data_IF_769909018571
#
_entry.id   IF_769909018571
#
_cell.length_a   1.000
_cell.length_b   1.000
_cell.length_c   1.000
_cell.angle_alpha   90.00
_cell.angle_beta   90.00
_cell.angle_gamma   90.00
#
_symmetry.space_group_name_H-M   'P 1'
#
loop_
_entity.id
_entity.type
_entity.pdbx_description
1 polymer ?
#
# COMPACT_ATOMS: atom_id res chain seq x y z
N UNK A 1 -16.38 38.01 -42.79
CA UNK A 1 -14.89 38.40 -41.75
C UNK A 1 -15.45 37.56 -40.74
N UNK A 2 -14.89 36.39 -40.70
CA UNK A 2 -15.08 35.38 -39.69
C UNK A 2 -13.87 35.66 -38.79
N UNK A 3 -14.08 35.81 -37.39
CA UNK A 3 -12.54 36.02 -36.65
C UNK A 3 -12.77 34.87 -35.68
N UNK A 4 -12.05 33.53 -35.66
CA UNK A 4 -11.80 32.76 -34.84
C UNK A 4 -11.34 32.76 -33.73
N UNK A 5 -11.85 32.95 -32.47
CA UNK A 5 -11.37 33.17 -31.15
C UNK A 5 -10.80 31.94 -30.63
N UNK A 6 -9.54 31.77 -30.87
CA UNK A 6 -8.80 30.32 -30.10
C UNK A 6 -8.75 30.86 -28.69
N UNK A 7 -9.26 29.95 -27.72
CA UNK A 7 -9.05 29.47 -26.27
C UNK A 7 -7.79 28.87 -26.48
N UNK A 8 -6.82 29.78 -25.46
CA UNK A 8 -6.03 28.65 -25.47
C UNK A 8 -6.14 27.66 -23.51
N UNK A 9 -6.25 27.22 -23.73
CA UNK A 9 -6.23 26.28 -22.06
C UNK A 9 -5.15 26.03 -21.91
N UNK A 10 -4.64 26.31 -20.24
CA UNK A 10 -3.85 26.90 -19.86
C UNK A 10 -3.39 25.49 -18.47
N UNK A 11 -3.05 23.98 -19.79
CA UNK A 11 -3.08 22.83 -18.06
C UNK A 11 -1.78 23.27 -17.68
N UNK A 12 -2.48 23.90 -16.04
CA UNK A 12 -1.30 23.85 -15.04
C UNK A 12 -0.79 22.68 -14.52
N UNK A 13 0.44 22.13 -14.98
CA UNK A 13 0.54 20.96 -14.21
C UNK A 13 0.86 21.21 -12.83
N UNK A 14 -0.09 20.92 -12.28
CA UNK A 14 -0.17 20.26 -10.57
C UNK A 14 0.98 19.78 -10.66
N UNK A 15 2.52 20.52 -9.74
CA UNK A 15 3.59 19.94 -9.18
C UNK A 15 2.55 19.08 -7.83
N UNK A 16 2.46 17.43 -7.43
CA UNK A 16 2.13 16.87 -6.41
C UNK A 16 3.07 17.10 -5.46
N UNK A 17 3.52 17.52 -4.54
CA UNK A 17 4.97 17.40 -2.75
C UNK A 17 4.61 16.16 -2.88
N UNK A 18 5.93 15.01 -2.76
CA UNK A 18 6.16 13.87 -1.64
C UNK A 18 5.99 14.46 -0.03
N UNK A 19 4.86 14.05 0.51
CA UNK A 19 4.86 14.62 2.04
C UNK A 19 5.68 13.03 2.44
N UNK A 20 5.97 12.14 2.13
CA UNK A 20 6.75 11.11 2.68
C UNK A 20 6.97 9.53 1.54
N UNK A 21 8.47 8.94 1.84
CA UNK A 21 9.22 8.50 0.11
C UNK A 21 9.44 7.75 0.90
N UNK A 22 8.68 6.43 0.86
CA UNK A 22 8.86 5.00 0.90
C UNK A 22 9.59 3.73 0.10
N UNK A 23 9.67 4.74 -0.64
CA UNK A 23 10.81 3.65 -1.93
C UNK A 23 12.51 3.49 -1.76
N UNK A 24 12.69 3.80 -0.55
CA UNK A 24 14.06 3.23 0.10
C UNK A 24 15.45 3.12 -0.88
N UNK A 25 15.28 4.42 -1.49
CA UNK A 25 16.22 4.80 -2.71
C UNK A 25 17.81 4.87 -2.32
N UNK A 26 17.73 5.13 -0.77
CA UNK A 26 19.04 5.26 -0.07
C UNK A 26 19.41 4.32 0.49
N UNK A 27 18.73 3.16 0.76
CA UNK A 27 19.26 2.43 1.42
C UNK A 27 19.37 1.00 0.67
N UNK A 28 20.66 0.16 0.75
CA UNK A 28 20.96 -1.37 0.41
C UNK A 28 20.64 -2.39 0.85
N UNK A 29 19.80 -2.51 1.76
CA UNK A 29 19.89 -3.67 2.26
C UNK A 29 18.35 -3.78 3.44
N UNK A 30 17.44 -4.54 3.69
CA UNK A 30 16.44 -4.67 5.16
C UNK A 30 16.99 -4.29 6.19
N UNK A 31 18.44 -4.40 6.34
CA UNK A 31 19.42 -4.16 7.87
C UNK A 31 18.54 -2.72 8.77
N UNK A 32 18.94 -1.88 7.87
CA UNK A 32 18.25 -0.31 8.06
C UNK A 32 16.99 -0.24 9.26
N UNK A 33 15.96 -1.48 8.97
CA UNK A 33 15.12 -1.62 9.96
C UNK A 33 15.08 -2.38 11.37
N UNK A 34 16.64 -2.20 11.62
CA UNK A 34 16.62 -2.69 13.28
C UNK A 34 17.67 -1.43 13.78
N UNK A 35 17.54 -0.33 13.31
CA UNK A 35 18.01 0.49 13.50
C UNK A 35 16.87 1.69 14.62
N UNK A 36 15.54 0.92 13.88
CA UNK A 36 14.84 1.98 14.54
C UNK A 36 14.11 0.98 15.85
N UNK A 37 13.69 2.19 16.53
CA UNK A 37 12.83 1.17 17.99
C UNK A 37 11.87 2.15 18.48
N UNK A 38 11.06 2.37 19.08
CA UNK A 38 10.37 3.19 20.23
C UNK A 38 10.95 4.08 21.18
N UNK A 39 12.23 3.68 21.02
CA UNK A 39 13.29 4.96 21.80
C UNK A 39 14.05 5.33 20.81
N UNK A 40 14.15 4.84 19.66
CA UNK A 40 15.01 5.70 18.24
C UNK A 40 14.24 5.44 17.32
N UNK A 41 13.44 6.34 17.18
CA UNK A 41 12.15 6.70 15.78
C UNK A 41 12.98 6.88 14.87
N UNK A 42 13.77 5.85 14.20
CA UNK A 42 14.54 6.59 12.58
C UNK A 42 14.36 5.93 11.54
N UNK A 43 14.92 6.27 10.58
CA UNK A 43 14.59 5.86 8.83
C UNK A 43 13.21 6.40 8.25
N UNK A 44 12.67 5.78 7.57
CA UNK A 44 11.45 6.24 6.67
C UNK A 44 10.48 5.45 7.45
N UNK A 45 10.21 4.12 7.51
CA UNK A 45 9.44 2.93 8.24
C UNK A 45 9.98 2.62 9.83
N UNK A 46 8.37 2.77 10.42
CA UNK A 46 8.35 1.70 11.99
C UNK A 46 8.31 0.24 11.48
N UNK A 47 9.15 -0.61 11.79
CA UNK A 47 9.47 -1.90 11.68
C UNK A 47 9.28 -2.57 13.70
N UNK A 48 8.37 -3.14 13.70
CA UNK A 48 8.30 -4.01 15.11
C UNK A 48 6.52 -4.68 14.83
N UNK A 49 6.33 -4.96 13.96
CA UNK A 49 5.23 -6.18 13.49
C UNK A 49 5.57 -6.74 12.00
N UNK A 50 6.12 -8.01 13.20
CA UNK A 50 6.62 -8.91 12.63
C UNK A 50 7.00 -10.05 13.22
N UNK A 51 7.65 -11.33 13.06
CA UNK A 51 7.82 -12.47 13.48
C UNK A 51 9.37 -12.11 14.72
N UNK A 52 9.70 -13.79 15.42
CA UNK A 52 10.86 -13.23 16.26
C UNK A 52 12.73 -13.48 14.90
N UNK A 53 12.35 -13.75 14.55
CA UNK A 53 13.47 -14.09 12.96
C UNK A 53 13.97 -12.61 12.70
N UNK A 54 15.09 -12.73 12.16
CA UNK A 54 15.94 -11.75 11.77
C UNK A 54 15.21 -11.41 10.38
N UNK A 55 15.59 -9.81 10.22
CA UNK A 55 14.29 -9.27 9.34
C UNK A 55 14.87 -9.44 7.88
N UNK A 56 15.48 -10.31 7.52
CA UNK A 56 15.76 -11.00 6.14
C UNK A 56 15.28 -11.62 5.99
N UNK A 57 14.37 -12.34 6.96
CA UNK A 57 13.64 -13.82 6.70
C UNK A 57 12.24 -13.22 6.53
N UNK A 58 11.90 -11.97 6.51
CA UNK A 58 10.84 -11.11 6.40
C UNK A 58 10.61 -9.85 4.91
N UNK A 59 11.95 -9.43 5.08
CA UNK A 59 11.95 -7.88 4.48
C UNK A 59 13.13 -8.33 3.55
N UNK A 60 13.15 -8.11 2.38
CA UNK A 60 14.49 -7.80 1.74
C UNK A 60 14.36 -7.30 -0.06
N UNK A 61 15.29 -6.08 0.11
CA UNK A 61 15.79 -5.32 -1.23
C UNK A 61 16.29 -5.61 -2.09
N UNK A 62 15.79 -5.71 -2.84
CA UNK A 62 16.34 -6.08 -4.71
C UNK A 62 15.60 -5.14 -6.32
N UNK A 63 16.70 -5.32 -6.65
CA UNK A 63 16.35 -4.56 -8.00
C UNK A 63 15.08 -5.45 -9.01
N UNK A 64 14.95 -6.23 -8.39
CA UNK A 64 14.15 -7.79 -9.46
C UNK A 64 12.53 -7.71 -8.53
N UNK A 65 12.53 -6.75 -7.79
CA UNK A 65 11.39 -6.70 -6.85
C UNK A 65 10.69 -5.43 -6.73
N UNK A 66 10.60 -4.75 -7.66
CA UNK A 66 10.04 -3.33 -8.01
C UNK A 66 9.38 -3.78 -9.23
N UNK A 67 8.31 -2.69 -9.94
CA UNK A 67 8.07 -2.64 -11.02
C UNK A 67 9.02 -1.79 -12.09
N UNK A 68 9.44 -2.75 -13.07
CA UNK A 68 10.26 -2.64 -14.16
C UNK A 68 9.60 -0.77 -14.76
N UNK A 69 9.02 -0.87 -14.96
CA UNK A 69 8.37 0.48 -15.71
C UNK A 69 8.50 1.75 -14.35
N UNK A 70 8.33 1.71 -13.08
CA UNK A 70 8.67 2.88 -11.75
C UNK A 70 10.25 3.07 -12.01
N UNK A 71 10.90 4.12 -12.50
CA UNK A 71 12.46 5.02 -12.60
C UNK A 71 12.09 5.73 -11.42
N UNK A 72 11.47 5.77 -10.61
CA UNK A 72 11.88 6.54 -9.46
C UNK A 72 11.86 5.55 -8.55
N UNK A 73 11.94 4.53 -8.53
CA UNK A 73 12.60 3.48 -7.76
C UNK A 73 13.59 2.67 -7.64
N UNK A 74 14.68 2.73 -7.14
CA UNK A 74 15.88 1.85 -7.64
C UNK A 74 16.08 0.41 -6.93
N UNK A 75 15.08 -0.10 -6.23
CA UNK A 75 14.91 -1.43 -5.74
C UNK A 75 13.49 -1.38 -5.16
N UNK A 76 12.83 -2.64 -5.52
CA UNK A 76 11.54 -2.51 -4.32
C UNK A 76 11.79 -3.47 -2.85
N UNK A 77 10.57 -3.99 -2.83
CA UNK A 77 10.72 -4.45 -1.32
C UNK A 77 9.64 -6.00 -1.25
N UNK A 78 10.33 -7.17 -1.35
CA UNK A 78 9.92 -8.71 -1.08
C UNK A 78 9.11 -8.30 0.33
N UNK A 79 8.04 -8.76 0.93
CA UNK A 79 7.28 -8.99 2.46
C UNK A 79 7.12 -10.43 1.85
N UNK A 80 7.55 -10.87 3.06
CA UNK A 80 7.54 -12.69 3.65
C UNK A 80 6.28 -12.63 4.40
N UNK A 81 5.53 -13.81 4.46
CA UNK A 81 5.31 -14.31 5.73
C UNK A 81 5.64 -15.70 5.92
N UNK A 82 6.23 -16.30 6.87
CA UNK A 82 5.66 -17.61 7.18
C UNK A 82 5.39 -17.88 8.24
N UNK A 83 4.99 -19.60 9.08
CA UNK A 83 5.09 -19.67 10.50
C UNK A 83 5.66 -19.22 11.11
N UNK A 84 6.64 -18.34 10.98
CA UNK A 84 7.28 -17.64 12.21
C UNK A 84 6.89 -16.05 12.60
N UNK A 85 5.83 -15.38 11.62
CA UNK A 85 5.57 -14.45 11.51
C UNK A 85 4.59 -13.97 12.31
N UNK A 86 4.74 -13.98 13.90
CA UNK A 86 3.88 -13.79 14.71
C UNK A 86 3.93 -12.99 15.21
N UNK A 87 3.24 -12.26 15.60
CA UNK A 87 3.47 -10.68 15.89
C UNK A 87 2.28 -10.74 17.94
N UNK A 88 3.15 -10.54 18.72
CA UNK A 88 1.95 -10.00 19.99
C UNK A 88 1.07 -11.97 20.34
N UNK A 89 1.53 -12.95 19.67
CA UNK A 89 0.75 -13.87 19.54
C UNK A 89 -0.52 -14.15 19.26
N UNK A 90 -0.96 -13.06 18.21
CA UNK A 90 -1.88 -13.28 17.44
C UNK A 90 -1.87 -14.31 16.33
N UNK A 91 -3.74 -14.66 16.03
CA UNK A 91 -3.42 -16.16 15.42
C UNK A 91 -3.34 -15.48 13.64
N UNK A 92 -2.83 -14.65 13.42
CA UNK A 92 -2.57 -13.97 12.28
C UNK A 92 -0.55 -14.05 12.27
N UNK A 93 -1.08 -14.29 10.64
CA UNK A 93 0.93 -14.05 10.19
C UNK A 93 0.91 -12.53 9.64
N UNK A 94 1.84 -11.87 9.80
CA UNK A 94 1.94 -10.34 10.09
C UNK A 94 3.72 -10.43 10.00
N UNK A 95 4.20 -9.31 8.35
CA UNK A 95 5.01 -8.67 8.73
C UNK A 95 4.72 -7.01 7.72
N UNK A 96 4.60 -6.15 8.49
CA UNK A 96 3.86 -4.81 8.33
C UNK A 96 5.40 -3.81 8.63
N UNK A 97 5.26 -2.64 7.48
CA UNK A 97 6.00 -1.59 7.67
C UNK A 97 5.32 -0.19 7.78
N UNK A 98 5.02 0.67 9.03
CA UNK A 98 4.44 1.25 9.43
C UNK A 98 5.55 3.02 9.01
N UNK A 99 4.71 4.02 8.33
CA UNK A 99 5.30 5.06 7.68
C UNK A 99 6.10 5.65 9.10
N UNK A 100 7.29 5.65 8.77
CA UNK A 100 7.91 6.62 10.50
C UNK A 100 8.41 8.28 9.71
N UNK A 101 6.98 8.77 9.78
CA UNK A 101 7.07 10.52 9.53
C UNK A 101 6.34 11.56 10.72
N UNK A 102 6.74 12.75 10.57
CA UNK A 102 5.93 13.86 11.43
C UNK A 102 5.18 14.52 10.22
N UNK A 103 5.15 14.58 8.81
CA UNK A 103 4.36 15.30 7.67
C UNK A 103 3.06 14.70 7.75
N UNK A 104 1.80 15.50 7.38
CA UNK A 104 0.43 15.55 7.63
C UNK A 104 -0.13 14.47 6.82
N UNK A 105 0.64 13.17 6.63
CA UNK A 105 -0.17 12.24 5.75
C UNK A 105 -1.70 12.21 5.93
N UNK A 106 -2.38 12.18 6.90
CA UNK A 106 -3.79 12.01 7.55
C UNK A 106 -4.13 13.08 7.57
N UNK A 107 -4.15 14.32 6.81
CA UNK A 107 -4.77 15.56 6.81
C UNK A 107 -5.22 15.99 5.00
N UNK A 108 -6.42 16.80 5.22
CA UNK A 108 -6.86 17.36 3.91
C UNK A 108 -6.96 15.85 2.83
N UNK A 109 -6.45 16.55 1.40
CA UNK A 109 -6.61 15.30 0.30
C UNK A 109 -5.09 14.82 0.20
N UNK A 110 -4.71 13.58 0.10
CA UNK A 110 -3.39 13.23 -0.17
C UNK A 110 -3.56 11.80 -0.83
N UNK A 111 -2.35 11.44 -1.43
CA UNK A 111 -2.26 10.28 -2.45
C UNK A 111 -1.70 9.39 -2.02
N UNK A 112 -2.10 7.95 -1.15
CA UNK A 112 -1.24 6.78 -1.07
C UNK A 112 -1.06 5.80 -2.15
N UNK A 113 0.44 6.14 -2.72
CA UNK A 113 0.78 5.26 -3.72
C UNK A 113 1.57 4.32 -3.14
N UNK A 114 1.52 3.17 -4.42
CA UNK A 114 2.21 1.31 -4.34
C UNK A 114 1.73 0.93 -5.39
N UNK A 115 2.86 -0.18 -5.74
CA UNK A 115 2.54 -1.25 -6.52
C UNK A 115 3.06 -2.70 -5.84
N UNK A 116 1.92 -3.26 -6.57
CA UNK A 116 2.03 -4.94 -5.62
C UNK A 116 1.95 -5.72 -6.80
N UNK A 117 2.74 -6.97 -6.88
CA UNK A 117 2.72 -7.88 -7.61
C UNK A 117 3.28 -9.23 -6.58
N UNK A 118 3.00 -10.55 -7.36
CA UNK A 118 3.17 -11.54 -7.08
C UNK A 118 3.53 -12.39 -7.87
N UNK A 119 4.66 -13.45 -7.67
CA UNK A 119 5.55 -14.40 -7.93
C UNK A 119 4.47 -15.88 -8.02
N UNK A 120 5.00 -16.95 -9.00
CA UNK A 120 4.82 -18.19 -9.14
C UNK A 120 5.46 -19.03 -7.68
N UNK A 121 6.56 -18.43 -7.52
CA UNK A 121 7.33 -19.12 -6.13
C UNK A 121 7.15 -18.31 -4.79
N UNK A 122 6.29 -19.63 -4.30
CA UNK A 122 5.38 -18.52 -3.29
C UNK A 122 4.29 -17.74 -3.22
N UNK A 123 3.27 -18.01 -4.14
CA UNK A 123 2.67 -16.82 -4.43
C UNK A 123 1.95 -16.73 -2.67
N UNK A 124 1.14 -15.86 -2.66
CA UNK A 124 0.24 -15.74 -1.69
C UNK A 124 -0.78 -16.85 -1.65
N UNK A 125 -1.45 -17.34 -0.49
CA UNK A 125 -2.26 -18.28 -0.52
C UNK A 125 -4.06 -17.62 -1.40
N UNK A 126 -4.35 -18.78 -2.22
CA UNK A 126 -6.21 -17.83 -2.08
C UNK A 126 -6.92 -18.35 -1.28
N UNK A 127 -6.47 -20.07 -0.10
CA UNK A 127 -7.46 -20.26 0.23
C UNK A 127 -8.01 -19.41 2.06
N UNK A 128 -6.72 -18.68 2.46
CA UNK A 128 -7.19 -18.20 3.26
C UNK A 128 -7.28 -16.29 3.10
N UNK A 129 -7.88 -15.15 4.06
CA UNK A 129 -7.81 -14.08 3.43
C UNK A 129 -6.64 -12.94 3.87
N UNK A 130 -6.27 -12.46 3.60
CA UNK A 130 -4.80 -11.43 3.72
C UNK A 130 -5.35 -9.92 3.46
N UNK A 131 -5.08 -9.30 4.17
CA UNK A 131 -4.95 -7.70 4.46
C UNK A 131 -4.37 -7.20 3.94
N UNK A 132 -4.46 -6.35 2.90
CA UNK A 132 -2.29 -5.68 2.29
C UNK A 132 -3.11 -4.09 2.16
N UNK A 133 -1.86 -3.71 2.45
CA UNK A 133 -1.82 -2.23 2.19
C UNK A 133 -3.17 -0.97 2.75
N UNK A 134 -3.54 -1.77 3.97
CA UNK A 134 -4.66 -1.24 4.85
C UNK A 134 -4.45 -0.29 6.25
N UNK A 135 -5.10 0.66 6.43
CA UNK A 135 -5.12 1.42 7.41
C UNK A 135 -5.73 0.57 8.87
N UNK A 136 -5.13 1.13 10.15
CA UNK A 136 -5.69 0.35 11.13
C UNK A 136 -6.94 -0.14 11.28
N UNK A 137 -7.82 1.41 10.97
CA UNK A 137 -9.21 0.95 10.97
C UNK A 137 -10.20 0.49 9.97
N UNK A 138 -9.53 0.08 8.85
CA UNK A 138 -10.02 -1.19 7.61
C UNK A 138 -10.38 0.03 7.07
N UNK A 139 -10.58 1.40 7.02
CA UNK A 139 -11.36 2.33 6.47
C UNK A 139 -11.49 1.55 4.73
N UNK A 140 -10.03 1.42 4.41
CA UNK A 140 -9.76 1.10 2.92
C UNK A 140 -9.10 0.25 3.13
N UNK A 141 -8.44 -0.64 2.46
CA UNK A 141 -7.19 -1.98 1.74
C UNK A 141 -7.44 -2.72 0.50
N UNK A 142 -6.71 -3.30 0.11
CA UNK A 142 -6.52 -4.20 -0.38
C UNK A 142 -6.79 -5.53 0.34
N UNK A 143 -7.75 -6.52 -0.27
CA UNK A 143 -7.96 -7.94 -0.22
C UNK A 143 -7.87 -8.86 -0.94
N UNK A 144 -7.20 -10.07 -0.62
CA UNK A 144 -6.67 -11.15 -1.55
C UNK A 144 -7.01 -12.70 -0.68
N UNK A 145 -7.11 -13.89 -1.46
CA UNK A 145 -7.39 -14.68 -0.97
C UNK A 145 -9.04 -14.71 -0.58
N UNK A 146 -9.53 -16.08 0.20
CA UNK A 146 -11.09 -16.74 0.37
C UNK A 146 -10.87 -15.69 1.56
N UNK A 147 -12.01 -14.67 1.65
CA UNK A 147 -12.28 -13.22 2.89
C UNK A 147 -13.21 -14.67 3.83
N UNK A 148 -13.10 -14.57 5.29
CA UNK A 148 -13.32 -15.53 6.51
C UNK A 148 -14.84 -15.05 6.39
N UNK A 149 -15.71 -16.02 6.24
CA UNK A 149 -17.38 -15.92 6.09
C UNK A 149 -17.61 -15.93 5.08
N UNK A 150 -16.71 -15.78 3.51
CA UNK A 150 -17.34 -15.84 2.35
C UNK A 150 -17.66 -17.19 2.14
N UNK A 151 -18.47 -17.42 1.34
CA UNK A 151 -18.95 -19.04 0.59
C UNK A 151 -17.53 -18.95 -0.41
N UNK A 152 -17.25 -20.70 -0.78
CA UNK A 152 -16.22 -20.88 -1.31
C UNK A 152 -15.02 -21.92 -0.90
N UNK A 153 -14.69 -22.15 -2.03
CA UNK A 153 -12.69 -23.12 -1.40
C UNK A 153 -11.91 -22.15 -2.15
N UNK A 154 -11.95 -21.04 -2.39
CA UNK A 154 -10.38 -20.32 -3.16
C UNK A 154 -10.95 -18.90 -3.47
N UNK A 155 -10.38 -18.22 -3.53
CA UNK A 155 -10.53 -16.55 -4.25
C UNK A 155 -9.16 -16.35 -4.67
N UNK A 156 -9.42 -15.66 -5.60
CA UNK A 156 -8.36 -15.26 -6.65
C UNK A 156 -7.86 -13.83 -6.82
N UNK A 157 -9.03 -13.12 -6.80
CA UNK A 157 -9.36 -11.39 -6.50
C UNK A 157 -8.59 -10.99 -6.17
N UNK A 158 -7.82 -9.85 -6.38
CA UNK A 158 -7.70 -8.94 -6.06
C UNK A 158 -8.27 -7.81 -5.50
N UNK A 159 -8.67 -7.74 -4.68
CA UNK A 159 -9.63 -6.72 -4.36
C UNK A 159 -9.70 -5.23 -3.68
N UNK A 160 -10.15 -4.36 -3.43
CA UNK A 160 -10.13 -3.17 -2.68
C UNK A 160 -11.28 -2.79 -2.51
N UNK A 161 -11.43 -2.83 -0.77
CA UNK A 161 -12.70 -2.44 0.01
C UNK A 161 -12.58 -1.14 0.74
N UNK A 162 -13.83 -0.72 0.82
CA UNK A 162 -13.93 0.65 1.83
C UNK A 162 -15.08 0.07 3.08
N UNK A 163 -14.84 0.20 3.66
CA UNK A 163 -15.42 0.32 5.40
C UNK A 163 -16.27 -1.50 5.21
N UNK A 164 -14.79 -1.90 4.83
CA UNK A 164 -15.26 -3.49 4.65
C UNK A 164 -16.33 -4.44 3.19
N UNK A 165 -16.72 -3.15 2.72
CA UNK A 165 -16.99 -3.60 0.85
C UNK A 165 -16.45 -3.56 0.16
N UNK A 166 -16.70 -4.41 -1.24
CA UNK A 166 -15.65 -4.22 -2.34
C UNK A 166 -16.22 -3.68 -2.84
N UNK A 167 -15.34 -2.86 -3.45
CA UNK A 167 -16.31 -0.99 -4.35
C UNK A 167 -15.09 -1.68 -5.90
N UNK A 168 -13.77 -2.71 -5.73
CA UNK A 168 -12.91 -2.93 -7.26
C UNK A 168 -12.47 -4.65 -6.56
N UNK A 169 -12.46 -5.22 -7.93
CA UNK A 169 -11.76 -6.49 -7.78
C UNK A 169 -11.26 -6.82 -9.55
N UNK A 170 -10.19 -7.53 -8.92
CA UNK A 170 -9.67 -8.18 -10.66
C UNK A 170 -8.87 -9.40 -10.15
N UNK A 171 -8.88 -10.05 -10.95
CA UNK A 171 -8.03 -11.71 -11.15
C UNK A 171 -6.78 -11.23 -10.85
N UNK A 172 -5.88 -11.36 -9.79
CA UNK A 172 -4.60 -11.12 -9.15
C UNK A 172 -3.62 -12.27 -10.03
N UNK A 173 -3.12 -12.33 -11.45
CA UNK A 173 -2.31 -12.78 -11.65
C UNK A 173 -0.54 -12.84 -11.74
N UNK A 174 0.42 -13.39 -11.58
CA UNK A 174 1.35 -13.47 -11.20
C UNK A 174 2.47 -13.20 -12.35
N UNK A 175 3.01 -12.25 -11.97
CA UNK A 175 3.96 -11.51 -12.77
C UNK A 175 3.32 -10.08 -13.23
N UNK A 176 2.11 -9.85 -12.77
CA UNK A 176 1.50 -8.40 -13.08
C UNK A 176 1.79 -7.94 -12.24
N UNK A 177 2.31 -6.34 -12.60
CA UNK A 177 2.48 -4.96 -12.04
C UNK A 177 1.06 -4.43 -11.72
N UNK A 178 0.58 -4.17 -10.22
CA UNK A 178 -1.09 -3.22 -10.20
C UNK A 178 -0.32 -2.27 -9.42
N UNK A 179 -0.46 -1.23 -10.08
CA UNK A 179 -0.27 0.36 -9.93
C UNK A 179 -1.28 0.82 -8.80
N UNK A 180 -1.22 1.23 -7.41
CA UNK A 180 -2.15 1.91 -6.91
C UNK A 180 -2.07 3.45 -6.60
N UNK A 181 -3.43 4.24 -6.65
CA UNK A 181 -2.99 5.29 -5.18
C UNK A 181 -4.73 5.39 -4.91
N UNK A 182 -4.71 5.22 -3.47
CA UNK A 182 -5.80 5.63 -2.36
C UNK A 182 -5.86 6.78 -2.45
N UNK A 183 -6.88 7.66 -3.05
CA UNK A 183 -7.29 9.62 -3.34
C UNK A 183 -7.88 9.51 -2.02
N UNK A 184 -7.21 9.89 -1.05
CA UNK A 184 -8.03 9.88 0.60
C UNK A 184 -8.50 11.88 0.63
N UNK A 185 -9.83 11.87 0.65
CA UNK A 185 -10.06 13.34 1.21
C UNK A 185 -10.07 13.21 3.13
N UNK A 186 -9.29 13.21 3.59
CA UNK A 186 -9.89 13.34 5.25
C UNK A 186 -10.67 14.48 5.67
N UNK A 187 -10.91 15.52 4.80
CA UNK A 187 -11.48 16.59 5.33
C UNK A 187 -13.01 16.15 5.21
N UNK A 188 -13.27 15.81 4.10
CA UNK A 188 -14.49 14.66 3.56
C UNK A 188 -14.98 13.72 3.78
N UNK A 189 -13.97 12.77 4.44
CA UNK A 189 -14.43 11.31 4.37
C UNK A 189 -14.99 10.06 3.48
N UNK A 190 -13.66 10.38 2.84
CA UNK A 190 -14.43 9.39 1.24
C UNK A 190 -12.41 9.40 0.70
N UNK A 191 -12.60 8.08 0.11
CA UNK A 191 -11.45 7.94 -0.27
C UNK A 191 -11.60 7.22 -2.15
N UNK A 192 -10.79 7.65 -2.87
CA UNK A 192 -11.12 7.09 -4.66
C UNK A 192 -10.10 6.43 -4.66
N UNK A 193 -9.82 5.68 -6.00
CA UNK A 193 -9.16 4.28 -6.09
C UNK A 193 -8.91 4.66 -7.51
N UNK A 194 -7.38 4.60 -7.48
CA UNK A 194 -6.55 5.16 -8.75
C UNK A 194 -5.98 3.44 -9.20
N UNK A 195 -5.97 2.88 -10.34
CA UNK A 195 -5.10 1.55 -10.78
C UNK A 195 -4.95 1.75 -12.14
N UNK A 196 -3.76 1.39 -12.28
CA UNK A 196 -3.37 0.57 -13.47
C UNK A 196 -2.69 -0.47 -13.48
N UNK A 197 -2.13 -1.53 -14.55
CA UNK A 197 -1.12 -2.78 -14.65
C UNK A 197 0.45 -2.35 -15.17
N UNK A 198 0.99 -2.63 -14.98
CA UNK A 198 2.07 -2.56 -15.67
C UNK A 198 2.96 -1.41 -15.61
N UNK A 199 3.15 -0.82 -17.05
CA UNK A 199 3.88 0.70 -17.16
C UNK A 199 2.60 1.57 -17.51
N UNK A 200 1.54 1.30 -17.08
CA UNK A 200 0.79 1.91 -17.89
C UNK A 200 0.27 2.98 -16.97
N UNK A 201 -0.70 4.56 -17.38
CA UNK A 201 -0.50 5.59 -16.00
C UNK A 201 -1.89 5.01 -15.38
N UNK A 202 -1.73 5.22 -13.91
CA UNK A 202 -2.82 5.64 -13.16
C UNK A 202 -4.45 6.37 -13.61
N UNK A 203 -5.30 5.18 -13.38
CA UNK A 203 -6.48 6.00 -14.43
C UNK A 203 -7.50 5.89 -12.84
N UNK A 204 -8.18 6.77 -12.57
CA UNK A 204 -9.61 6.85 -11.47
C UNK A 204 -10.13 5.74 -12.47
N UNK A 205 -10.19 4.47 -11.37
CA UNK A 205 -11.25 3.30 -11.79
C UNK A 205 -12.01 3.13 -10.85
N UNK A 206 -12.64 4.33 -9.43
CA UNK A 206 -13.53 4.30 -8.81
C UNK A 206 -13.52 5.77 -8.26
N UNK A 207 -14.26 6.95 -8.48
CA UNK A 207 -14.59 7.30 -8.03
C UNK A 207 -14.45 7.75 -6.22
N UNK A 208 -14.59 8.91 -5.77
CA UNK A 208 -14.34 8.71 -4.73
C UNK A 208 -15.95 8.20 -3.63
N UNK A 209 -15.84 7.17 -2.73
CA UNK A 209 -17.04 7.09 -1.98
C UNK A 209 -16.40 7.47 -0.61
N UNK A 210 -18.01 7.58 0.03
CA UNK A 210 -17.56 7.45 1.70
C UNK A 210 -17.12 6.56 2.56
N UNK A 211 -15.92 7.19 3.38
CA UNK A 211 -14.99 6.31 4.09
C UNK A 211 -15.33 6.95 5.62
N UNK A 212 -15.03 5.96 6.24
CA UNK A 212 -14.96 6.44 7.85
C UNK A 212 -13.49 6.41 8.09
N UNK A 213 -13.13 7.27 7.68
CA UNK A 213 -11.42 7.78 7.55
C UNK A 213 -11.32 8.41 9.21
N UNK A 214 -11.46 7.90 10.05
CA UNK A 214 -11.45 8.24 11.78
C UNK A 214 -9.99 7.12 11.41
N UNK A 215 -9.46 8.46 12.06
CA UNK A 215 -7.65 8.29 12.66
C UNK A 215 -7.61 8.29 14.35
N UNK A 216 -7.75 6.94 14.73
CA UNK A 216 -7.32 6.36 16.23
C UNK A 216 -6.06 6.95 16.20
N UNK A 217 -5.50 8.19 17.23
CA UNK A 217 -4.15 8.38 17.68
C UNK A 217 -4.01 7.38 18.51
N UNK A 218 -3.23 6.72 18.05
CA UNK A 218 -2.03 6.00 19.54
C UNK A 218 -1.48 7.15 20.03
N UNK A 219 -2.33 7.64 21.32
CA UNK A 219 -1.58 7.97 22.70
C UNK A 219 -1.52 6.45 22.99
N UNK A 220 -0.10 6.40 23.29
CA UNK A 220 0.62 5.58 24.02
C UNK A 220 0.28 6.48 25.37
N UNK A 221 -0.10 6.30 26.06
CA UNK A 221 0.27 6.73 27.70
C UNK A 221 1.22 6.04 27.72
N UNK A 222 2.50 6.90 28.38
CA UNK A 222 4.05 6.98 29.16
C UNK A 222 3.82 5.49 30.08
#
# INVERSE_FOLDING_TARGET
MFSSTTVLALIGSATATILWDGRLNNETSSAFLDDWSFSNTVGQYQYYIHGDGPVTDYVKLATAYKNPADSGSKQGIQVTIDNSSVWNSDNMLRTELIPQTSAPINKGKVFYHFSVQHTTTHPPSAYEEHQVCFFESHFTELKYGLIDGEQGTLDRALRWDVNSETQFNVTFKAGIWHNIAYAIDFDVGSVGFYHSTGGNDLKLTVPPVSAAVFYWPYRYRS
#
